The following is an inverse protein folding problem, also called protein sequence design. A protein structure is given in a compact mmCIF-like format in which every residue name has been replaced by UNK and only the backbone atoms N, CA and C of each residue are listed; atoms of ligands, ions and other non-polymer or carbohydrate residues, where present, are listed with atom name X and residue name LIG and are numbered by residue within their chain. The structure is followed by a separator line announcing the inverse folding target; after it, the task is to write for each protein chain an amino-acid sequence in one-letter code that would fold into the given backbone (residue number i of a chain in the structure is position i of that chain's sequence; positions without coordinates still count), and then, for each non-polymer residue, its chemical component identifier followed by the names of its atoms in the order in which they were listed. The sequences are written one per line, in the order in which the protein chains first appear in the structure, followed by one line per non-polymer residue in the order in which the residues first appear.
data_IF_777193641129
#
_entry.id   IF_777193641129
#
_cell.length_a   1.000
_cell.length_b   1.000
_cell.length_c   1.000
_cell.angle_alpha   90.00
_cell.angle_beta   90.00
_cell.angle_gamma   90.00
#
_symmetry.space_group_name_H-M   'P 1'
#
loop_
_entity.id
_entity.type
_entity.pdbx_description
1 polymer ?
#
# COMPACT_ATOMS: atom_id res chain seq x y z
N UNK A 1 10.32 9.37 6.19
CA UNK A 1 9.09 9.25 6.49
C UNK A 1 9.40 8.38 5.80
N UNK A 2 9.31 6.66 5.68
CA UNK A 2 9.03 5.47 5.04
C UNK A 2 8.16 4.70 5.07
N UNK A 3 7.15 5.22 6.01
CA UNK A 3 6.51 4.27 6.99
C UNK A 3 5.24 3.30 6.13
N UNK A 4 4.36 4.01 5.42
CA UNK A 4 3.91 3.33 4.02
C UNK A 4 4.65 2.47 2.95
N UNK A 5 5.88 2.84 2.65
CA UNK A 5 6.08 2.13 1.58
C UNK A 5 6.54 0.67 2.68
N UNK A 6 6.88 0.76 3.60
CA UNK A 6 8.08 -0.20 3.93
C UNK A 6 7.13 -0.80 4.68
N UNK A 7 5.74 -0.60 5.30
CA UNK A 7 4.50 -0.54 6.15
C UNK A 7 3.75 -1.71 4.62
N UNK A 8 3.50 -1.25 3.80
CA UNK A 8 2.71 -1.63 2.63
C UNK A 8 3.25 -2.78 1.86
N UNK A 9 4.62 -2.59 1.42
CA UNK A 9 5.25 -3.89 0.79
C UNK A 9 5.09 -4.96 1.11
N UNK A 10 5.26 -5.75 2.42
CA UNK A 10 5.30 -6.90 3.07
C UNK A 10 3.56 -6.67 3.43
N UNK A 11 2.70 -5.82 3.16
CA UNK A 11 0.98 -6.02 3.58
C UNK A 11 -0.01 -6.19 2.63
N UNK A 12 1.24 -6.16 1.36
CA UNK A 12 0.27 -6.47 -0.33
C UNK A 12 0.48 -7.79 -0.48
N UNK A 13 0.28 -8.47 0.74
CA UNK A 13 0.51 -10.03 1.01
C UNK A 13 -1.07 -10.67 0.23
N UNK A 14 -0.63 -11.25 -0.71
CA UNK A 14 -2.06 -11.76 -1.48
C UNK A 14 -3.71 -11.87 -1.01
N UNK A 15 -2.99 -12.77 0.96
CA UNK A 15 -3.89 -12.82 1.86
C UNK A 15 -4.91 -11.60 1.87
N UNK A 16 -3.99 -10.13 2.14
CA UNK A 16 -5.24 -9.53 2.13
C UNK A 16 -6.07 -9.09 1.12
N UNK A 17 -5.50 -8.69 -0.38
CA UNK A 17 -5.95 -8.61 -1.44
C UNK A 17 -7.42 -9.77 -1.48
N UNK A 18 -7.01 -11.09 -1.10
CA UNK A 18 -8.84 -12.11 -1.62
C UNK A 18 -9.13 -12.15 -0.62
N UNK A 19 -9.21 -12.31 0.94
CA UNK A 19 -9.79 -12.06 2.51
C UNK A 19 -9.86 -10.90 2.56
N UNK A 20 -9.79 -10.07 2.51
CA UNK A 20 -10.32 -8.52 2.80
C UNK A 20 -10.45 -7.77 1.71
N UNK A 21 -9.92 -6.91 0.59
CA UNK A 21 -9.77 -6.29 -0.40
C UNK A 21 -11.30 -6.55 -1.11
N UNK A 22 -10.70 -7.51 -2.16
CA UNK A 22 -11.77 -8.01 -3.17
C UNK A 22 -13.34 -8.71 -2.50
N UNK A 23 -13.64 -9.27 -1.16
CA UNK A 23 -15.05 -9.38 -0.69
C UNK A 23 -15.36 -8.21 -0.12
N UNK A 24 -14.94 -7.02 0.13
CA UNK A 24 -15.80 -5.95 0.29
C UNK A 24 -15.81 -4.92 -0.43
N UNK A 25 -15.19 -5.13 -1.70
CA UNK A 25 -15.68 -4.01 -2.45
C UNK A 25 -17.25 -3.68 -3.21
N UNK A 26 -17.81 -4.43 -2.71
CA UNK A 26 -19.47 -4.48 -3.02
C UNK A 26 -19.77 -3.92 -2.45
N UNK A 27 -20.05 -3.74 -0.85
CA UNK A 27 -20.23 -3.02 0.63
C UNK A 27 -19.64 -1.72 0.62
N UNK A 28 -18.51 -1.15 0.53
CA UNK A 28 -17.66 -1.03 0.89
C UNK A 28 -17.09 0.07 -0.05
N UNK A 29 -17.32 0.34 -1.42
CA UNK A 29 -17.04 0.73 -2.63
C UNK A 29 -15.27 0.45 -2.74
N UNK A 30 -14.26 0.64 -3.55
CA UNK A 30 -13.18 0.61 -3.46
C UNK A 30 -12.24 1.09 -2.19
N UNK A 31 -12.54 2.16 -2.45
CA UNK A 31 -12.04 2.99 -1.30
C UNK A 31 -12.58 2.35 0.04
N UNK A 32 -13.67 2.53 0.69
CA UNK A 32 -13.84 1.30 1.47
C UNK A 32 -13.12 0.32 1.92
N UNK A 33 -13.02 -0.69 0.92
CA UNK A 33 -12.50 -1.92 1.24
C UNK A 33 -10.90 -2.04 1.21
N UNK A 34 -10.36 -0.88 0.63
CA UNK A 34 -8.90 -0.42 0.59
C UNK A 34 -8.79 0.05 2.04
N UNK A 35 -9.00 0.88 2.63
CA UNK A 35 -9.05 1.35 4.00
C UNK A 35 -9.11 -0.12 5.12
N UNK A 36 -10.46 -0.77 4.56
CA UNK A 36 -10.54 -2.03 5.95
C UNK A 36 -9.12 -2.95 5.64
N UNK A 37 -8.96 -3.14 4.32
CA UNK A 37 -7.83 -4.18 3.85
C UNK A 37 -6.25 -3.77 4.47
N UNK A 38 -6.02 -2.48 4.39
CA UNK A 38 -4.65 -1.84 4.43
C UNK A 38 -4.32 -0.87 6.09
N UNK A 39 -5.70 -0.59 6.21
CA UNK A 39 -5.67 0.13 7.22
C UNK A 39 -5.27 1.75 7.27
N UNK A 40 -4.95 2.38 5.64
CA UNK A 40 -4.91 3.93 5.52
C UNK A 40 -5.62 3.97 4.06
N UNK A 41 -5.83 4.95 3.85
CA UNK A 41 -6.82 5.60 2.96
C UNK A 41 -6.13 5.32 1.56
N UNK A 42 -6.73 5.62 0.57
CA UNK A 42 -6.09 5.22 -0.73
C UNK A 42 -5.04 7.04 -0.91
N UNK A 43 -5.84 8.14 -0.52
CA UNK A 43 -5.00 9.60 -0.70
C UNK A 43 -4.13 9.37 0.31
N UNK A 44 -3.49 8.46 1.59
CA UNK A 44 -2.28 8.83 2.31
C UNK A 44 -1.42 7.67 1.52
N UNK A 45 -1.79 6.63 0.82
CA UNK A 45 -0.89 6.22 -0.31
C UNK A 45 -0.54 6.48 -1.06
N UNK A 46 -1.34 7.43 -1.66
CA UNK A 46 -0.84 8.60 -2.58
C UNK A 46 -0.06 9.62 -2.64
N UNK A 47 -0.36 10.13 -1.29
CA UNK A 47 0.71 10.98 -0.78
C UNK A 47 1.80 10.23 -0.34
N UNK A 48 1.97 9.39 0.29
CA UNK A 48 3.24 8.79 0.47
C UNK A 48 4.12 7.92 -0.69
N UNK A 49 3.40 7.35 -1.65
CA UNK A 49 4.13 7.20 -3.07
C UNK A 49 4.35 8.38 -3.64
N UNK A 50 4.17 9.56 -3.97
CA UNK A 50 4.77 10.98 -3.74
C UNK A 50 5.92 11.23 -3.71
N UNK A 51 5.76 11.34 -2.00
CA UNK A 51 7.08 11.47 -1.58
C UNK A 51 8.20 10.21 -1.37
N UNK A 52 7.64 9.37 -2.00
CA UNK A 52 8.43 8.07 -2.32
C UNK A 52 9.55 8.57 -3.57
N UNK A 53 8.30 8.96 -5.08
CA UNK A 53 8.50 9.22 -6.13
C UNK A 53 9.79 10.50 -6.05
N UNK A 54 9.93 11.49 -5.36
CA UNK A 54 10.75 12.13 -4.61
C UNK A 54 12.41 11.86 -4.47
N UNK A 55 12.45 10.71 -3.50
CA UNK A 55 13.83 10.30 -3.36
C UNK A 55 14.46 10.06 -4.23
N UNK A 56 15.71 10.23 -3.93
CA UNK A 56 17.09 9.50 -4.59
C UNK A 56 17.15 8.11 -5.38
N UNK A 57 17.42 7.96 -6.73
CA UNK A 57 17.08 6.60 -7.28
C UNK A 57 17.94 5.11 -6.20
N UNK A 58 18.86 5.12 -5.63
CA UNK A 58 19.31 4.61 -5.01
C UNK A 58 18.66 4.16 -3.72
N UNK A 59 17.76 5.23 -3.02
CA UNK A 59 16.92 5.18 -2.13
C UNK A 59 15.41 4.46 -2.69
N UNK A 60 15.05 4.40 -3.80
CA UNK A 60 14.18 3.82 -4.64
C UNK A 60 14.17 2.48 -4.86
N UNK A 61 15.34 1.84 -5.05
CA UNK A 61 16.04 0.68 -5.60
C UNK A 61 15.75 -0.15 -4.33
N UNK A 62 16.54 0.61 -3.02
CA UNK A 62 16.64 -0.18 -1.57
C UNK A 62 14.99 -0.88 -1.53
N UNK A 63 14.26 -0.64 -1.80
CA UNK A 63 12.86 -1.25 -1.32
C UNK A 63 12.40 -2.64 -2.05
N UNK A 64 13.00 -2.55 -3.32
CA UNK A 64 13.09 -3.93 -3.78
C UNK A 64 14.50 -5.19 -3.06
N UNK A 65 12.97 -6.68 -2.76
CA UNK A 65 13.96 -7.11 -1.47
C UNK A 65 14.74 -8.00 -2.99
N UNK A 66 16.08 -8.24 -1.78
CA UNK A 66 16.84 -8.85 -2.89
C UNK A 66 16.77 -10.25 -2.81
N UNK A 67 16.46 -10.85 -3.99
CA UNK A 67 16.74 -12.73 -3.95
C UNK A 67 17.44 -13.26 -3.06
#
# INVERSE_FOLDING_TARGET
MVGAFTFFYPNLKPIRLFFTFYPNIYELGVDGAFEKAFGITMEELYVEFEEFLSLPADQQMGIIPNP
#
